data_IF_968196801298
#
_entry.id   IF_968196801298
#
_cell.length_a   1.000
_cell.length_b   1.000
_cell.length_c   1.000
_cell.angle_alpha   90.00
_cell.angle_beta   90.00
_cell.angle_gamma   90.00
#
_symmetry.space_group_name_H-M   'P 1'
#
loop_
_entity.id
_entity.type
_entity.pdbx_description
1 polymer ?
#
# COMPACT_ATOMS: atom_id res chain seq x y z
N UNK A 1 16.63 7.99 14.10
CA UNK A 1 15.95 6.89 12.72
C UNK A 1 15.72 7.88 11.63
N UNK A 2 16.20 7.66 10.93
CA UNK A 2 15.60 8.68 9.68
C UNK A 2 14.32 8.08 9.25
N UNK A 3 13.30 9.28 8.79
CA UNK A 3 12.27 8.85 8.69
C UNK A 3 12.16 8.25 6.91
N UNK A 4 11.93 7.46 6.60
CA UNK A 4 11.40 7.25 5.10
C UNK A 4 9.87 7.87 4.79
N UNK A 5 10.15 8.28 3.27
CA UNK A 5 9.14 8.77 2.80
C UNK A 5 8.09 7.70 2.90
N UNK A 6 7.67 6.47 3.28
CA UNK A 6 6.55 5.22 3.40
C UNK A 6 5.98 5.70 4.98
N UNK A 7 7.08 6.34 5.82
CA UNK A 7 7.02 5.88 7.47
C UNK A 7 6.14 7.51 7.59
N UNK A 8 6.54 8.30 6.63
CA UNK A 8 5.99 9.86 6.47
C UNK A 8 4.13 9.77 5.74
N UNK A 9 4.09 9.00 4.86
CA UNK A 9 2.76 8.25 4.49
C UNK A 9 2.04 7.83 5.39
N UNK A 10 2.83 6.67 5.79
CA UNK A 10 2.04 6.08 6.87
C UNK A 10 1.22 7.08 8.18
N UNK A 11 2.11 8.28 8.66
CA UNK A 11 1.94 8.89 9.77
C UNK A 11 1.08 8.52 10.69
N UNK A 12 1.95 7.45 11.09
CA UNK A 12 1.15 6.93 12.74
C UNK A 12 0.52 6.44 12.42
N UNK A 13 -0.62 5.82 11.17
CA UNK A 13 -1.47 4.99 11.19
C UNK A 13 -1.26 3.32 11.33
N UNK A 14 -2.64 2.84 11.54
CA UNK A 14 -2.21 0.96 11.82
C UNK A 14 -1.85 0.68 10.73
N UNK A 15 -0.80 -0.05 10.53
CA UNK A 15 -0.42 -1.00 9.50
C UNK A 15 -0.95 -2.35 9.35
N UNK A 16 -1.86 -2.37 8.15
CA UNK A 16 -2.19 -4.19 7.99
C UNK A 16 -1.23 -5.07 7.21
N UNK A 17 -0.77 -4.31 6.00
CA UNK A 17 0.09 -4.64 5.74
C UNK A 17 1.14 -3.44 4.60
N UNK A 18 2.77 -4.61 4.33
CA UNK A 18 3.11 -3.98 3.35
C UNK A 18 3.23 -4.40 2.16
N UNK A 19 3.35 -3.59 0.77
CA UNK A 19 3.23 -3.52 -0.44
C UNK A 19 4.40 -3.30 -0.80
N UNK A 20 4.93 -4.34 -1.72
CA UNK A 20 5.84 -3.38 -3.18
C UNK A 20 5.17 -3.77 -4.42
N UNK A 21 5.18 -2.96 -4.93
CA UNK A 21 4.58 -2.77 -7.02
C UNK A 21 3.80 -1.79 -6.96
N UNK A 22 3.11 -2.17 -8.34
CA UNK A 22 1.96 -1.28 -8.82
C UNK A 22 0.95 -0.70 -8.09
N UNK A 23 0.79 0.44 -7.85
CA UNK A 23 -0.56 1.61 -7.58
C UNK A 23 -1.79 0.68 -8.50
N UNK A 24 -2.49 -0.17 -8.21
CA UNK A 24 -3.12 -1.30 -9.25
C UNK A 24 -4.13 -1.80 -8.41
N UNK A 25 -5.45 -1.18 -7.57
CA UNK A 25 -5.53 -1.44 -6.85
C UNK A 25 -6.92 -2.91 -7.47
N UNK A 26 -7.51 -2.34 -8.53
CA UNK A 26 -8.39 -2.63 -9.58
C UNK A 26 -7.45 -4.22 -10.66
N UNK A 27 -6.90 -3.88 -10.30
CA UNK A 27 -5.85 -5.24 -11.39
C UNK A 27 -5.60 -6.57 -10.27
N UNK A 28 -6.32 -7.71 -10.48
CA UNK A 28 -6.22 -8.67 -10.09
C UNK A 28 -5.11 -9.52 -9.44
N UNK A 29 -3.82 -9.00 -10.33
CA UNK A 29 -2.59 -9.51 -10.91
C UNK A 29 -1.67 -9.10 -10.09
N UNK A 30 -2.00 -7.41 -9.83
CA UNK A 30 -1.27 -6.71 -8.36
C UNK A 30 -1.13 -7.12 -7.17
N UNK A 31 0.19 -7.06 -6.76
CA UNK A 31 0.47 -7.34 -5.13
C UNK A 31 -0.01 -6.71 -4.66
N UNK A 32 -0.75 -5.56 -4.94
CA UNK A 32 -1.95 -4.14 -4.12
C UNK A 32 -3.09 -5.21 -4.03
N UNK A 33 -3.65 -6.02 -5.10
CA UNK A 33 -5.12 -5.84 -4.84
C UNK A 33 -4.94 -7.40 -4.34
N UNK A 34 -3.93 -8.18 -4.17
CA UNK A 34 -3.71 -9.77 -3.48
C UNK A 34 -3.66 -9.24 -2.03
N UNK A 35 -2.82 -8.24 -1.78
CA UNK A 35 -2.54 -7.99 -0.34
C UNK A 35 -3.79 -7.38 0.02
N UNK A 36 -5.03 -6.55 -0.47
CA UNK A 36 -6.66 -6.42 0.19
C UNK A 36 -7.07 -7.39 0.31
N UNK A 37 -7.14 -8.36 -0.66
CA UNK A 37 -7.78 -8.90 -0.15
C UNK A 37 -7.63 -10.22 0.68
N UNK A 38 -6.06 -10.58 0.69
CA UNK A 38 -5.77 -11.27 1.84
C UNK A 38 -5.68 -10.55 3.55
N UNK A 39 -5.99 -9.69 2.90
CA UNK A 39 -6.43 -8.62 4.80
C UNK A 39 -7.65 -8.89 4.89
N UNK A 40 -8.64 -9.70 3.64
CA UNK A 40 -10.11 -9.47 4.22
C UNK A 40 -11.04 -8.03 3.67
N UNK A 41 -10.45 -7.33 2.65
CA UNK A 41 -10.59 -6.22 2.53
C UNK A 41 -11.06 -6.46 0.64
N UNK A 42 -11.89 -5.23 0.01
CA UNK A 42 -11.86 -5.01 -1.01
C UNK A 42 -11.56 -3.90 -1.41
N UNK A 43 -11.12 -3.80 -3.01
CA UNK A 43 -10.33 -2.55 -3.85
C UNK A 43 -11.55 -1.33 -3.48
N UNK A 44 -12.67 -1.39 -3.47
CA UNK A 44 -13.91 -0.59 -2.86
C UNK A 44 -13.26 0.00 -1.30
N UNK A 45 -13.05 -0.98 -0.50
CA UNK A 45 -12.89 -0.45 1.17
C UNK A 45 -12.03 0.91 1.29
N UNK A 46 -11.05 0.90 -0.38
CA UNK A 46 -10.20 2.27 -0.09
C UNK A 46 -11.23 3.41 0.12
N UNK A 47 -10.42 4.25 0.77
CA UNK A 47 -11.13 5.59 0.98
C UNK A 47 -12.34 5.43 2.08
N UNK A 48 -12.72 4.19 2.76
CA UNK A 48 -13.87 4.56 3.28
C UNK A 48 -13.56 3.27 4.49
N UNK A 49 -12.55 2.27 4.38
CA UNK A 49 -12.12 1.73 5.66
C UNK A 49 -10.51 1.45 5.66
N UNK A 50 -10.18 1.50 4.46
CA UNK A 50 -8.55 1.04 4.39
C UNK A 50 -8.52 2.56 3.89
N UNK A 51 -6.69 2.68 4.06
CA UNK A 51 -6.08 3.48 2.85
C UNK A 51 -4.59 3.05 2.58
N UNK A 52 -4.09 3.46 1.69
CA UNK A 52 -2.82 2.68 0.78
C UNK A 52 -1.46 4.36 0.88
N UNK A 53 -1.02 4.13 1.78
CA UNK A 53 0.10 4.65 2.12
C UNK A 53 1.33 4.70 0.77
N UNK A 54 1.52 5.55 0.34
CA UNK A 54 2.76 5.53 -0.97
C UNK A 54 3.72 6.11 -0.58
N UNK A 55 5.01 5.46 -0.23
CA UNK A 55 6.27 5.57 -0.11
C UNK A 55 6.91 6.09 -1.36
N UNK A 56 8.42 5.70 -0.92
CA UNK A 56 9.16 5.50 -2.61
C UNK A 56 8.70 5.09 -3.39
N UNK A 57 9.34 5.63 -4.74
CA UNK A 57 9.42 4.34 -5.91
C UNK A 57 10.49 3.29 -5.74
N UNK A 58 10.72 2.32 -6.37
CA UNK A 58 11.59 0.96 -6.17
C UNK A 58 12.83 1.51 -6.61
N UNK A 59 13.71 1.49 -5.95
CA UNK A 59 15.25 1.60 -6.58
C UNK A 59 15.50 0.37 -7.81
N UNK A 60 15.26 -0.47 -7.73
CA UNK A 60 15.61 -1.74 -8.64
C UNK A 60 14.36 -2.33 -9.23
N UNK A 61 13.98 -1.99 -10.85
CA UNK A 61 13.12 -2.64 -11.70
C UNK A 61 11.94 -1.09 -11.96
N UNK A 62 11.70 -1.85 -12.96
CA UNK A 62 11.19 -0.80 -14.04
C UNK A 62 9.49 -0.04 -13.55
N UNK A 63 8.70 -0.61 -12.58
CA UNK A 63 7.60 0.25 -12.34
C UNK A 63 7.07 -0.65 -11.06
N UNK A 64 6.88 0.94 -10.18
CA UNK A 64 6.22 1.02 -8.81
C UNK A 64 6.54 1.09 -7.07
N UNK A 65 6.17 1.07 -6.36
CA UNK A 65 5.91 1.70 -5.09
C UNK A 65 6.21 0.71 -4.04
N UNK A 66 7.14 1.28 -2.92
CA UNK A 66 7.11 0.78 -1.48
C UNK A 66 5.66 1.78 -0.67
N UNK A 67 4.59 0.39 -0.32
CA UNK A 67 3.18 1.10 0.29
C UNK A 67 3.25 0.23 1.36
N UNK A 68 1.76 1.12 1.65
CA UNK A 68 1.20 0.29 3.35
C UNK A 68 0.08 0.61 3.05
N UNK A 69 -0.98 -0.85 3.37
CA UNK A 69 -2.42 -0.87 3.46
C UNK A 69 -2.65 -0.11 4.86
N UNK A 70 -3.27 0.62 5.45
CA UNK A 70 -3.42 0.87 6.42
C UNK A 70 -4.76 1.16 6.94
N UNK A 71 -5.16 1.23 8.20
CA UNK A 71 -6.82 1.83 8.43
C UNK A 71 -6.71 3.21 8.44
N UNK A 72 -7.69 3.53 8.05
CA UNK A 72 -8.65 4.80 7.69
C UNK A 72 -8.86 5.82 9.22
#
# INVERSE_FOLDING_TARGET
MKKTMLDEAINGREVIAYVNGLYAPANKNSNLYKAIISAGYTPEDIGTKISVAVGAHRRHGTEGWKMAIVKK
#
